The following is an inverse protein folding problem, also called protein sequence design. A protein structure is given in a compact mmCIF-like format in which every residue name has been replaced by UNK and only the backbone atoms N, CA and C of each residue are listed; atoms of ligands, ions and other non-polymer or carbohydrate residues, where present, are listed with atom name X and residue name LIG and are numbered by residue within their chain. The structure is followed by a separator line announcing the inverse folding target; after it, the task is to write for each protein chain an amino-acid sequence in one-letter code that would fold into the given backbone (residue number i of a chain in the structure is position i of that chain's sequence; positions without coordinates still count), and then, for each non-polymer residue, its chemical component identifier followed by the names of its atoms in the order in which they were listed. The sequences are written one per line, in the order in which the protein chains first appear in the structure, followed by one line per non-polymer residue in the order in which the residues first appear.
data_IF_103602609529
#
_entry.id   IF_103602609529
#
_cell.length_a   1.000
_cell.length_b   1.000
_cell.length_c   1.000
_cell.angle_alpha   90.00
_cell.angle_beta   90.00
_cell.angle_gamma   90.00
#
_symmetry.space_group_name_H-M   'P 1'
#
loop_
_entity.id
_entity.type
_entity.pdbx_description
1 polymer ?
#
# COMPACT_ATOMS: atom_id res chain seq x y z
N UNK A 1 22.57 -13.35 -5.20
CA UNK A 1 21.51 -12.33 -5.60
C UNK A 1 20.97 -13.12 -7.03
N UNK A 2 19.30 -13.31 -6.08
CA UNK A 2 18.73 -14.23 -6.66
C UNK A 2 17.61 -13.30 -7.10
N UNK A 3 17.58 -13.43 -8.77
CA UNK A 3 16.78 -12.39 -9.44
C UNK A 3 15.56 -12.79 -9.31
N UNK A 4 14.46 -12.43 -8.51
CA UNK A 4 12.90 -12.91 -8.62
C UNK A 4 12.54 -13.14 -9.92
N UNK A 5 11.77 -14.41 -9.58
CA UNK A 5 11.14 -14.98 -11.08
C UNK A 5 9.66 -14.04 -11.08
N UNK A 6 9.58 -14.24 -12.56
CA UNK A 6 7.92 -13.31 -12.84
C UNK A 6 7.05 -13.59 -12.03
N UNK A 7 6.56 -15.02 -12.06
CA UNK A 7 5.36 -15.25 -11.23
C UNK A 7 5.60 -14.52 -9.75
N UNK A 8 6.54 -14.48 -8.94
CA UNK A 8 6.66 -13.62 -7.57
C UNK A 8 6.27 -12.21 -7.56
N UNK A 9 7.28 -11.58 -9.01
CA UNK A 9 7.35 -9.97 -9.06
C UNK A 9 5.72 -9.66 -9.36
N UNK A 10 5.11 -10.46 -10.07
CA UNK A 10 3.47 -10.28 -10.77
C UNK A 10 2.71 -10.10 -9.21
N UNK A 11 2.88 -11.44 -8.73
CA UNK A 11 2.28 -11.50 -7.21
C UNK A 11 2.10 -10.56 -6.09
N UNK A 12 3.86 -10.01 -6.15
CA UNK A 12 4.08 -8.84 -5.53
C UNK A 12 3.53 -7.32 -5.60
N UNK A 13 3.15 -7.06 -7.11
CA UNK A 13 2.77 -5.99 -7.63
C UNK A 13 1.45 -5.90 -7.48
N UNK A 14 0.63 -7.52 -7.66
CA UNK A 14 -0.60 -7.37 -7.78
C UNK A 14 -1.20 -7.23 -5.97
N UNK A 15 -0.24 -7.47 -4.92
CA UNK A 15 -0.29 -7.55 -3.71
C UNK A 15 -0.58 -5.75 -3.38
N UNK A 16 0.32 -5.25 -3.94
CA UNK A 16 0.75 -3.26 -3.96
C UNK A 16 -0.92 -2.75 -4.41
N UNK A 17 -1.21 -3.12 -5.55
CA UNK A 17 -1.94 -2.67 -6.22
C UNK A 17 -3.38 -3.02 -5.83
N UNK A 18 -3.33 -4.22 -4.65
CA UNK A 18 -5.37 -4.10 -3.48
C UNK A 18 -4.77 -3.50 -2.47
N UNK A 19 -3.60 -3.61 -2.17
CA UNK A 19 -3.19 -2.32 -0.94
C UNK A 19 -3.63 -1.09 -1.14
N UNK A 20 -3.18 -0.35 -2.57
CA UNK A 20 -3.56 0.91 -2.66
C UNK A 20 -5.01 1.06 -2.91
N UNK A 21 -5.42 -0.04 -3.42
CA UNK A 21 -7.37 -0.27 -3.72
C UNK A 21 -7.73 0.00 -2.16
N UNK A 22 -7.54 -1.23 -1.07
CA UNK A 22 -8.01 -1.01 0.25
C UNK A 22 -7.71 0.57 1.01
N UNK A 23 -6.43 1.22 0.65
CA UNK A 23 -6.36 2.21 1.42
C UNK A 23 -6.91 3.45 1.04
N UNK A 24 -7.25 3.60 -0.14
CA UNK A 24 -7.89 4.19 -1.38
C UNK A 24 -9.50 4.34 -0.94
N UNK A 25 -10.60 3.03 -0.43
CA UNK A 25 -11.76 2.58 -0.38
C UNK A 25 -12.06 3.21 1.27
N UNK A 26 -11.01 2.97 1.95
CA UNK A 26 -11.09 3.05 3.51
C UNK A 26 -10.97 4.41 3.78
N UNK A 27 -10.59 5.40 3.27
CA UNK A 27 -10.07 6.86 3.35
C UNK A 27 -11.48 7.53 2.59
N UNK A 28 -12.21 6.51 1.38
CA UNK A 28 -13.79 7.17 1.52
C UNK A 28 -14.81 6.66 2.51
N UNK A 29 -14.63 5.03 2.28
CA UNK A 29 -15.61 5.39 3.91
C UNK A 29 -14.80 4.43 4.69
N UNK A 30 -14.96 4.69 5.87
CA UNK A 30 -14.26 4.71 7.02
C UNK A 30 -14.93 3.97 8.40
N UNK A 31 -16.00 3.04 7.77
CA UNK A 31 -16.60 2.17 8.31
C UNK A 31 -17.43 1.32 7.36
N UNK A 32 -16.59 1.19 5.94
CA UNK A 32 -16.67 -0.31 5.31
C UNK A 32 -15.75 -1.18 5.78
N UNK A 33 -16.17 -2.51 6.11
CA UNK A 33 -15.56 -3.79 6.45
C UNK A 33 -14.30 -4.50 5.23
N UNK A 34 -13.47 -4.82 5.91
CA UNK A 34 -12.11 -5.23 4.67
C UNK A 34 -12.57 -5.86 4.03
N UNK A 35 -13.55 -7.39 4.62
CA UNK A 35 -14.21 -8.08 4.04
C UNK A 35 -14.62 -8.41 2.81
N UNK A 36 -15.07 -7.26 2.35
CA UNK A 36 -15.78 -7.00 1.04
C UNK A 36 -15.05 -6.46 0.50
N UNK A 37 -13.47 -6.04 0.52
CA UNK A 37 -13.20 -5.43 -0.71
C UNK A 37 -12.07 -6.15 -1.48
N UNK A 38 -12.02 -7.57 -1.02
CA UNK A 38 -11.54 -8.66 -1.79
C UNK A 38 -12.21 -8.98 -2.74
N UNK A 39 -13.82 -9.07 -2.89
CA UNK A 39 -14.72 -9.37 -3.55
C UNK A 39 -14.75 -8.25 -4.55
N UNK A 40 -14.53 -6.90 -4.07
CA UNK A 40 -14.52 -5.10 -5.02
C UNK A 40 -13.61 -5.54 -5.95
N UNK A 41 -12.51 -6.03 -5.31
CA UNK A 41 -11.25 -6.13 -6.07
C UNK A 41 -11.04 -6.76 -7.39
N UNK A 42 -11.68 -8.24 -6.75
CA UNK A 42 -11.56 -9.06 -8.23
C UNK A 42 -12.44 -8.88 -9.51
N UNK A 43 -13.89 -8.37 -8.48
CA UNK A 43 -14.73 -7.49 -9.82
C UNK A 43 -14.31 -6.69 -10.83
N UNK A 44 -13.47 -5.70 -10.21
CA UNK A 44 -12.58 -4.70 -10.84
C UNK A 44 -11.57 -5.14 -11.74
N UNK A 45 -10.85 -6.36 -11.28
CA UNK A 45 -9.99 -7.32 -11.85
C UNK A 45 -10.42 -7.84 -13.48
N UNK A 46 -12.02 -8.17 -13.30
CA UNK A 46 -12.94 -8.96 -13.29
C UNK A 46 -12.70 -10.61 -13.46
N UNK A 47 -12.50 -10.96 -12.55
CA UNK A 47 -11.81 -12.04 -12.00
C UNK A 47 -12.76 -12.56 -11.29
N UNK A 48 -12.70 -14.13 -10.68
CA UNK A 48 -13.81 -14.62 -9.97
C UNK A 48 -12.69 -14.10 -8.42
N UNK A 49 -13.81 -14.26 -7.46
CA UNK A 49 -13.19 -13.86 -5.93
C UNK A 49 -12.20 -15.05 -5.63
N UNK A 50 -12.87 -16.67 -5.89
CA UNK A 50 -12.08 -17.67 -5.54
C UNK A 50 -10.43 -17.47 -6.24
N UNK A 51 -10.56 -17.17 -7.62
CA UNK A 51 -9.40 -17.02 -8.45
C UNK A 51 -8.49 -15.91 -7.83
N UNK A 52 -8.83 -15.00 -7.34
CA UNK A 52 -8.46 -13.51 -6.91
C UNK A 52 -7.26 -13.69 -5.15
N UNK A 53 -8.18 -14.48 -4.59
CA UNK A 53 -7.86 -15.35 -3.31
C UNK A 53 -6.47 -16.49 -3.59
N UNK A 54 -6.62 -17.29 -4.79
CA UNK A 54 -5.48 -18.10 -4.93
C UNK A 54 -4.34 -17.43 -5.47
N UNK A 55 -4.23 -16.28 -6.31
CA UNK A 55 -3.39 -15.12 -6.78
C UNK A 55 -2.96 -14.50 -5.56
N UNK A 56 -3.53 -14.34 -4.88
CA UNK A 56 -2.99 -13.24 -3.20
C UNK A 56 -2.20 -14.28 -2.24
N UNK A 57 -2.78 -15.84 -2.37
CA UNK A 57 -1.87 -17.02 -1.72
C UNK A 57 -0.77 -17.26 -2.43
N UNK A 58 -0.44 -17.45 -3.68
CA UNK A 58 0.79 -17.95 -4.82
C UNK A 58 0.30 -19.46 -5.24
N UNK A 59 -0.87 -19.78 -4.35
CA UNK A 59 -1.42 -21.08 -5.62
C UNK A 59 -1.82 -20.65 -6.96
N UNK A 60 -2.30 -19.72 -7.22
CA UNK A 60 -2.12 -19.40 -8.46
C UNK A 60 -1.74 -18.35 -8.90
N UNK A 61 -0.48 -18.50 -10.15
CA UNK A 61 0.23 -17.68 -10.93
C UNK A 61 -0.60 -17.08 -11.93
N UNK A 62 0.08 -15.72 -12.17
CA UNK A 62 -0.64 -14.65 -12.92
C UNK A 62 -0.24 -14.80 -14.24
N UNK A 63 -0.92 -15.33 -15.60
CA UNK A 63 -0.38 -15.71 -16.54
C UNK A 63 -0.42 -14.10 -17.79
N UNK A 64 0.32 -14.26 -18.35
CA UNK A 64 0.87 -12.75 -19.29
C UNK A 64 -0.69 -12.02 -20.22
N UNK A 65 -1.60 -12.99 -20.32
CA UNK A 65 -2.69 -12.52 -20.84
C UNK A 65 -3.68 -11.63 -19.51
N UNK A 66 -3.70 -12.54 -18.29
CA UNK A 66 -4.41 -11.57 -17.21
C UNK A 66 -3.64 -10.72 -16.68
N UNK A 67 -1.94 -10.64 -16.60
CA UNK A 67 -1.10 -9.74 -16.63
C UNK A 67 -1.46 -8.37 -16.99
N UNK A 68 -1.63 -8.46 -18.30
CA UNK A 68 -2.12 -7.62 -19.05
C UNK A 68 -3.56 -6.68 -18.88
N UNK A 69 -4.26 -7.56 -18.67
CA UNK A 69 -5.37 -7.01 -18.19
C UNK A 69 -5.86 -6.70 -16.80
N UNK A 70 -5.23 -7.33 -16.04
CA UNK A 70 -4.99 -6.46 -14.56
C UNK A 70 -4.59 -4.87 -14.59
N UNK A 71 -3.22 -4.32 -15.30
CA UNK A 71 -2.23 -3.33 -15.93
C UNK A 71 -3.55 -2.56 -16.10
N UNK A 72 -4.12 -3.19 -17.94
CA UNK A 72 -5.58 -2.11 -18.37
C UNK A 72 -6.66 -1.61 -17.47
N UNK A 73 -6.44 -2.55 -16.67
CA UNK A 73 -7.89 -2.12 -15.59
C UNK A 73 -7.82 -1.13 -14.07
N UNK A 74 -6.13 -1.63 -13.61
CA UNK A 74 -5.62 -0.41 -12.71
C UNK A 74 -5.19 0.84 -13.24
N UNK A 75 -4.99 0.84 -14.60
CA UNK A 75 -4.43 2.04 -15.29
C UNK A 75 -3.15 2.09 -15.43
N UNK A 76 -2.52 0.93 -15.16
CA UNK A 76 -0.96 1.13 -14.95
C UNK A 76 -0.50 0.39 -16.62
N UNK A 77 0.80 1.09 -16.88
CA UNK A 77 1.78 1.09 -18.29
C UNK A 77 1.75 -0.85 -18.56
N UNK A 78 1.76 -0.88 -19.77
CA UNK A 78 1.94 -2.75 -20.23
C UNK A 78 3.34 -3.39 -19.91
N UNK A 79 3.29 -4.06 -18.82
CA UNK A 79 4.65 -4.19 -18.15
C UNK A 79 4.87 -3.94 -16.54
N UNK A 80 4.28 -3.10 -16.52
CA UNK A 80 4.23 -2.71 -15.25
C UNK A 80 4.46 -3.89 -13.98
N UNK A 81 3.38 -4.86 -14.34
CA UNK A 81 3.41 -6.31 -13.78
C UNK A 81 4.52 -6.95 -13.57
N UNK A 82 5.04 -7.12 -14.78
CA UNK A 82 6.84 -7.20 -14.98
C UNK A 82 7.98 -7.09 -13.64
N UNK A 83 8.02 -6.12 -13.57
CA UNK A 83 8.39 -4.75 -13.23
C UNK A 83 8.73 -5.29 -11.35
N UNK A 84 10.29 -4.55 -11.01
CA UNK A 84 10.18 -5.04 -9.73
C UNK A 84 10.20 -3.16 -9.16
N UNK A 85 8.97 -3.71 -8.24
CA UNK A 85 8.72 -2.21 -7.65
C UNK A 85 9.10 -1.79 -6.42
N UNK A 86 10.11 -2.94 -5.91
CA UNK A 86 10.37 -2.77 -4.41
C UNK A 86 11.13 -2.04 -3.99
N UNK A 87 12.18 -1.82 -5.09
CA UNK A 87 13.16 -0.62 -5.47
C UNK A 87 12.66 1.11 -5.23
N UNK A 88 11.51 0.85 -5.65
CA UNK A 88 10.89 2.20 -5.52
C UNK A 88 10.13 2.46 -4.07
N UNK A 89 9.92 1.65 -3.11
CA UNK A 89 9.48 2.34 -2.07
C UNK A 89 11.02 2.47 -0.85
N UNK A 90 11.71 1.96 -1.37
CA UNK A 90 13.20 3.11 -1.01
C UNK A 90 13.71 3.88 -1.31
N UNK A 91 13.52 3.98 -2.85
CA UNK A 91 13.91 5.58 -3.81
C UNK A 91 12.87 6.22 -3.24
N UNK A 92 11.57 5.96 -3.09
CA UNK A 92 10.56 7.25 -2.39
C UNK A 92 10.90 7.61 -1.26
N UNK A 93 11.19 6.80 -0.28
CA UNK A 93 11.71 7.13 1.25
C UNK A 93 13.16 8.22 0.58
N UNK A 94 13.77 7.91 -0.22
CA UNK A 94 15.49 8.60 -0.58
C UNK A 94 14.94 9.98 -1.32
N UNK A 95 13.64 10.38 -2.31
CA UNK A 95 13.66 11.37 -2.67
C UNK A 95 12.59 12.33 -1.72
N UNK A 96 12.10 11.59 -1.07
CA UNK A 96 10.96 12.28 0.26
C UNK A 96 11.60 12.76 1.19
N UNK A 97 13.10 12.72 1.23
CA UNK A 97 13.99 12.42 2.74
C UNK A 97 13.22 11.49 4.23
N UNK A 98 12.51 10.96 3.34
CA UNK A 98 12.08 9.75 4.49
C UNK A 98 13.02 8.95 4.99
N UNK A 99 13.33 9.04 6.19
CA UNK A 99 14.05 7.64 6.71
C UNK A 99 13.31 6.41 6.93
N UNK A 100 13.88 5.45 7.65
CA UNK A 100 13.16 4.42 8.05
C UNK A 100 12.09 4.50 9.27
N UNK A 101 13.35 5.33 9.94
CA UNK A 101 12.75 5.97 11.58
C UNK A 101 11.43 6.73 11.44
N UNK A 102 11.16 7.62 10.54
CA UNK A 102 10.29 7.98 9.84
C UNK A 102 8.63 7.35 9.88
N UNK A 103 9.15 6.56 8.79
CA UNK A 103 8.07 4.99 8.47
C UNK A 103 7.98 4.31 10.20
N UNK A 104 8.40 4.05 10.37
CA UNK A 104 8.06 3.76 11.84
C UNK A 104 7.52 4.57 12.67
N UNK A 105 7.96 5.91 12.95
CA UNK A 105 7.09 6.91 13.69
C UNK A 105 5.66 7.01 12.93
N UNK A 106 5.25 7.03 11.67
CA UNK A 106 4.26 7.27 11.42
C UNK A 106 3.14 5.98 11.56
N UNK A 107 3.76 4.97 11.22
CA UNK A 107 2.92 3.50 11.58
C UNK A 107 2.66 3.43 13.05
N UNK A 108 3.64 3.94 14.22
CA UNK A 108 3.17 3.92 15.35
C UNK A 108 2.07 5.05 15.28
N UNK A 109 2.15 6.17 14.98
CA UNK A 109 1.03 7.29 15.07
C UNK A 109 -0.37 6.91 14.62
N UNK A 110 -0.23 5.79 13.39
CA UNK A 110 -1.78 5.20 13.13
C UNK A 110 -1.88 4.36 13.98
N UNK A 111 -1.19 3.46 14.32
CA UNK A 111 -1.57 3.11 15.59
C UNK A 111 -2.44 3.48 16.92
N UNK A 112 -1.96 4.68 17.08
CA UNK A 112 -2.29 5.56 18.25
C UNK A 112 -3.65 5.93 18.01
N UNK A 113 -3.57 6.74 16.67
CA UNK A 113 -4.59 7.34 16.02
C UNK A 113 -5.86 6.37 16.11
N UNK A 114 -5.70 5.12 15.67
CA UNK A 114 -6.70 4.19 15.36
C UNK A 114 -6.98 3.49 16.88
N UNK A 115 -6.23 3.18 17.50
CA UNK A 115 -6.65 2.43 18.77
C UNK A 115 -6.94 3.60 19.93
N UNK A 116 -6.27 4.00 19.96
CA UNK A 116 -6.57 4.99 21.38
C UNK A 116 -6.85 6.78 20.71
N UNK A 117 -8.10 6.31 20.73
CA UNK A 117 -8.71 8.03 20.62
C UNK A 117 -9.04 9.36 20.88
N UNK A 118 -9.00 8.75 22.77
CA UNK A 118 -8.50 9.57 23.43
C UNK A 118 -7.21 10.45 23.68
N UNK A 119 -6.43 9.31 22.94
CA UNK A 119 -4.90 9.93 22.59
C UNK A 119 -4.40 11.04 21.89
N UNK A 120 -5.46 11.19 20.76
CA UNK A 120 -5.63 12.07 19.54
C UNK A 120 -5.03 13.77 19.55
N UNK A 121 -5.71 13.88 20.51
CA UNK A 121 -5.04 15.52 21.12
C UNK A 121 -3.74 15.90 21.89
N UNK A 122 -3.35 14.80 22.69
CA UNK A 122 -2.38 14.56 23.05
C UNK A 122 -0.88 14.46 22.26
N UNK A 123 -1.60 13.45 21.03
CA UNK A 123 -0.33 13.40 20.30
C UNK A 123 -0.13 14.62 19.38
N UNK A 124 -1.19 15.35 18.62
CA UNK A 124 -1.09 15.62 17.99
C UNK A 124 -0.67 17.62 18.13
N UNK A 125 -1.03 17.83 19.83
CA UNK A 125 0.04 18.50 20.61
C UNK A 125 1.60 18.16 20.70
N UNK A 126 1.69 17.16 21.19
CA UNK A 126 3.26 17.03 21.08
C UNK A 126 4.16 17.10 19.99
N UNK A 127 3.03 16.67 18.67
CA UNK A 127 4.27 16.72 17.23
C UNK A 127 3.91 18.40 16.88
N UNK A 128 3.15 19.36 17.52
CA UNK A 128 2.57 20.40 17.09
C UNK A 128 3.78 21.46 17.81
N UNK A 129 3.96 21.24 19.23
CA UNK A 129 4.97 21.40 19.94
C UNK A 129 6.54 21.43 19.32
N UNK A 130 6.62 20.29 18.68
CA UNK A 130 8.21 19.57 18.52
C UNK A 130 8.37 20.86 16.75
N UNK A 131 7.25 20.80 16.01
CA UNK A 131 7.34 21.64 14.94
C UNK A 131 7.85 22.85 15.54
N UNK A 132 6.90 23.36 16.19
CA UNK A 132 6.84 24.83 16.71
C UNK A 132 8.64 25.10 17.20
N UNK A 133 9.13 24.47 18.46
CA UNK A 133 10.35 24.19 18.63
C UNK A 133 11.43 24.69 17.71
N UNK A 134 11.40 23.70 16.24
CA UNK A 134 12.14 23.44 15.23
C UNK A 134 12.10 25.11 14.71
N UNK A 135 10.87 25.41 14.42
CA UNK A 135 10.83 26.65 13.33
C UNK A 135 11.87 27.62 14.51
N UNK A 136 11.89 28.01 15.77
CA UNK A 136 12.36 28.65 16.47
C UNK A 136 13.65 28.46 16.79
N UNK A 137 14.32 27.58 16.27
CA UNK A 137 15.64 27.12 16.37
C UNK A 137 16.33 27.75 14.80
N UNK A 138 15.57 27.65 13.47
CA UNK A 138 15.81 28.09 11.78
C UNK A 138 15.69 29.54 11.86
N UNK A 139 14.96 29.88 12.56
CA UNK A 139 14.96 31.43 12.78
C UNK A 139 15.54 32.24 13.21
#
# INVERSE_FOLDING_TARGET
MQIPDRPSVRRANLLQLFSEFVATRMAQSPSQQINGLDREFAALLQVHNTYFSGMKSGARTIGDKLARQIEVLCGMEKGWLDEVHGAHEAQVADKTGRTAELLDFLALAERVYVKAPGSRAKLFKVLNDALMRQEKIVA
#
